data_IF_520548729540
#
_entry.id   IF_520548729540
#
_cell.length_a   1.000
_cell.length_b   1.000
_cell.length_c   1.000
_cell.angle_alpha   90.00
_cell.angle_beta   90.00
_cell.angle_gamma   90.00
#
_symmetry.space_group_name_H-M   'P 1'
#
loop_
_entity.id
_entity.type
_entity.pdbx_description
1 polymer ?
#
# COMPACT_ATOMS: atom_id res chain seq x y z
N UNK A 1 22.26 0.15 -2.62
CA UNK A 1 21.90 -0.48 -4.15
C UNK A 1 19.99 -0.55 -3.99
N UNK A 2 20.09 -0.97 -5.26
CA UNK A 2 18.50 -1.04 -5.27
C UNK A 2 17.44 -2.22 -4.61
N UNK A 3 18.26 -3.67 -4.30
CA UNK A 3 17.58 -3.95 -3.36
C UNK A 3 17.17 -3.72 -1.90
N UNK A 4 18.01 -2.70 -1.50
CA UNK A 4 17.95 -1.95 -0.37
C UNK A 4 16.79 -1.52 -0.29
N UNK A 5 16.91 -0.37 -1.43
CA UNK A 5 15.06 0.39 -1.27
C UNK A 5 14.26 -0.66 -1.50
N UNK A 6 14.23 -1.53 -2.41
CA UNK A 6 12.31 -2.36 -2.71
C UNK A 6 12.49 -2.96 -1.95
N UNK A 7 13.33 -3.80 -0.79
CA UNK A 7 12.94 -4.72 0.38
C UNK A 7 12.10 -3.50 0.97
N UNK A 8 13.12 -2.35 2.00
CA UNK A 8 12.50 -1.18 2.50
C UNK A 8 11.05 -0.84 2.14
N UNK A 9 10.78 -0.71 1.28
CA UNK A 9 9.34 -0.76 0.53
C UNK A 9 8.33 -1.62 0.66
N UNK A 10 8.58 -2.63 -0.04
CA UNK A 10 7.80 -3.95 0.50
C UNK A 10 7.93 -3.87 2.36
N UNK A 11 8.51 -4.18 3.04
CA UNK A 11 8.58 -4.22 4.27
C UNK A 11 7.61 -3.45 4.78
N UNK A 12 7.35 -1.88 4.11
CA UNK A 12 6.79 -0.69 4.15
C UNK A 12 5.15 -0.84 4.00
N UNK A 13 5.07 -1.34 2.67
CA UNK A 13 3.96 -1.25 2.37
C UNK A 13 3.08 -3.00 2.93
N UNK A 14 3.78 -3.65 3.30
CA UNK A 14 3.15 -5.17 4.07
C UNK A 14 2.91 -4.72 5.22
N UNK A 15 3.45 -4.02 5.87
CA UNK A 15 3.26 -3.18 7.47
C UNK A 15 1.45 -2.59 7.04
N UNK A 16 1.58 -1.31 6.51
CA UNK A 16 0.34 -0.53 5.80
C UNK A 16 -0.49 -1.85 5.60
N UNK A 17 -0.58 -2.69 4.39
CA UNK A 17 -1.52 -3.57 4.16
C UNK A 17 -2.15 -4.46 5.33
N UNK A 18 -1.53 -5.05 6.48
CA UNK A 18 -1.37 -5.48 7.38
C UNK A 18 -2.74 -4.63 8.33
N UNK A 19 -2.02 -3.43 8.54
CA UNK A 19 -3.00 -2.86 9.07
C UNK A 19 -4.30 -2.26 8.34
N UNK A 20 -4.72 -1.97 7.37
CA UNK A 20 -5.68 -1.90 6.72
C UNK A 20 -6.45 -3.17 6.36
N UNK A 21 -5.81 -4.28 6.67
CA UNK A 21 -6.51 -5.79 6.73
C UNK A 21 -7.25 -5.70 7.97
N UNK A 22 -6.16 -5.18 8.89
CA UNK A 22 -7.16 -5.44 10.53
C UNK A 22 -8.00 -4.48 10.80
N UNK A 23 -7.64 -3.58 10.18
CA UNK A 23 -8.96 -1.99 10.45
C UNK A 23 -10.37 -2.69 9.85
N UNK A 24 -9.81 -3.68 8.60
CA UNK A 24 -11.16 -3.68 7.61
C UNK A 24 -11.98 -5.02 8.56
N UNK A 25 -11.31 -6.29 9.21
CA UNK A 25 -11.61 -6.56 10.50
C UNK A 25 -12.16 -6.25 11.22
N UNK A 26 -11.70 -5.28 11.97
CA UNK A 26 -12.27 -4.67 13.25
C UNK A 26 -14.24 -3.77 12.54
N UNK A 27 -13.81 -3.39 11.61
CA UNK A 27 -14.84 -2.50 11.01
C UNK A 27 -15.45 -3.40 9.86
N UNK A 28 -16.40 -4.43 10.01
CA UNK A 28 -16.56 -5.73 8.83
C UNK A 28 -17.99 -4.86 8.69
N UNK A 29 -18.54 -4.49 9.76
CA UNK A 29 -20.14 -3.75 9.63
C UNK A 29 -20.31 -2.74 8.88
N UNK A 30 -19.09 -2.17 8.98
CA UNK A 30 -18.92 -0.55 8.01
C UNK A 30 -18.63 -1.00 6.58
N UNK A 31 -19.53 -1.16 5.93
CA UNK A 31 -19.46 -1.12 4.04
C UNK A 31 -18.35 -0.38 3.49
N UNK A 32 -18.38 1.37 4.28
CA UNK A 32 -18.16 2.13 3.31
C UNK A 32 -15.81 2.10 4.05
N UNK A 33 -15.81 2.20 5.30
CA UNK A 33 -14.38 1.25 5.47
C UNK A 33 -14.12 0.49 5.44
N UNK A 34 -14.84 -0.71 4.75
CA UNK A 34 -14.53 -1.78 4.49
C UNK A 34 -13.99 -1.64 2.67
N UNK A 35 -14.50 -1.01 1.84
CA UNK A 35 -14.01 -0.49 0.51
C UNK A 35 -12.76 0.40 0.49
N UNK A 36 -13.10 1.37 1.77
CA UNK A 36 -11.76 2.46 1.68
C UNK A 36 -10.41 1.43 1.77
N UNK A 37 -10.55 0.36 2.88
CA UNK A 37 -9.23 -0.80 3.12
C UNK A 37 -8.95 -1.37 2.12
N UNK A 38 -10.28 -1.58 1.38
CA UNK A 38 -10.04 -2.69 -0.17
C UNK A 38 -8.96 -1.79 -0.76
N UNK A 39 -9.51 -0.92 -1.75
CA UNK A 39 -9.20 0.36 -2.04
C UNK A 39 -7.56 0.55 -1.98
N UNK A 40 -7.27 0.62 -0.12
CA UNK A 40 -5.89 1.23 -0.10
C UNK A 40 -5.25 0.41 -0.34
N UNK A 41 -5.18 -1.06 -0.13
CA UNK A 41 -4.62 -2.46 -0.33
C UNK A 41 -4.33 -2.45 -1.27
N UNK A 42 -4.95 -2.59 -2.46
CA UNK A 42 -5.15 -2.47 -3.94
C UNK A 42 -3.93 -0.92 -4.48
N UNK A 43 -4.18 -0.17 -4.25
CA UNK A 43 -3.12 1.22 -4.51
C UNK A 43 -1.57 0.67 -4.19
N UNK A 44 -1.54 0.19 -2.88
CA UNK A 44 -0.12 -0.19 -1.94
C UNK A 44 0.31 -1.31 -2.76
N UNK A 45 0.13 -2.18 -3.73
CA UNK A 45 -0.13 -3.21 -3.88
C UNK A 45 0.74 -3.32 -5.28
N UNK A 46 -0.46 -2.07 -6.02
CA UNK A 46 0.23 -1.18 -7.60
C UNK A 46 1.03 -1.15 -7.51
N UNK A 47 1.33 0.25 -6.50
CA UNK A 47 2.58 0.94 -6.26
C UNK A 47 3.81 -0.06 -6.09
N UNK A 48 3.51 -0.70 -5.32
CA UNK A 48 4.92 -1.49 -5.22
C UNK A 48 5.34 -2.33 -6.65
N UNK A 49 4.27 -3.06 -6.76
CA UNK A 49 4.63 -3.43 -8.45
C UNK A 49 4.94 -2.88 -9.05
N UNK A 50 4.65 -1.56 -9.46
CA UNK A 50 5.32 -0.50 -10.52
C UNK A 50 6.29 -0.07 -10.16
N UNK A 51 6.75 0.20 -8.90
CA UNK A 51 8.39 0.41 -8.30
C UNK A 51 9.12 -0.59 -8.87
N UNK A 52 8.60 -2.39 -8.94
CA UNK A 52 9.26 -3.16 -9.15
C UNK A 52 9.71 -2.98 -10.82
N UNK A 53 8.89 -2.72 -11.74
CA UNK A 53 9.03 -2.99 -13.07
C UNK A 53 9.97 -1.27 -13.28
N UNK A 54 9.72 -0.44 -12.24
CA UNK A 54 10.71 0.71 -12.99
C UNK A 54 9.55 1.79 -13.76
N UNK A 55 8.02 1.68 -13.02
CA UNK A 55 7.10 2.18 -13.63
C UNK A 55 7.21 3.55 -13.24
N UNK A 56 7.48 3.70 -11.52
CA UNK A 56 7.08 4.94 -10.85
C UNK A 56 8.56 4.63 -10.29
N UNK A 57 9.09 5.71 -9.39
CA UNK A 57 10.40 6.03 -8.62
C UNK A 57 9.78 5.31 -7.16
N UNK A 58 11.24 5.11 -6.25
CA UNK A 58 10.63 4.97 -5.04
C UNK A 58 10.13 5.76 -4.05
N UNK A 59 10.37 7.49 -4.22
CA UNK A 59 9.89 7.84 -3.60
C UNK A 59 8.12 8.46 -4.14
N UNK A 60 8.08 8.58 -5.39
CA UNK A 60 6.36 7.64 -5.97
C UNK A 60 6.22 6.69 -5.19
N UNK A 61 6.75 5.92 -5.16
CA UNK A 61 5.82 4.46 -4.58
C UNK A 61 5.46 4.76 -2.57
N UNK A 62 6.70 5.65 -2.15
CA UNK A 62 6.47 5.67 -0.70
C UNK A 62 5.39 6.77 -0.53
N UNK A 63 4.87 7.89 -1.45
CA UNK A 63 3.76 8.90 -1.94
C UNK A 63 3.04 8.30 -1.60
N UNK A 64 2.48 7.10 -2.80
CA UNK A 64 1.50 6.24 -2.70
C UNK A 64 0.78 5.64 -1.64
N UNK A 65 1.86 4.68 -1.13
CA UNK A 65 2.08 3.93 0.07
C UNK A 65 1.86 5.29 1.31
N UNK A 66 2.01 6.22 1.56
CA UNK A 66 1.40 6.93 2.58
C UNK A 66 0.19 7.63 2.46
N UNK A 67 -0.17 7.49 1.39
CA UNK A 67 -1.88 8.07 0.65
C UNK A 67 -2.15 7.60 -0.19
N UNK A 68 -2.55 6.20 -0.14
CA UNK A 68 -3.46 5.59 -1.02
C UNK A 68 -4.26 5.57 -1.35
N UNK A 69 -5.31 6.49 -0.98
CA UNK A 69 -6.77 6.28 -1.43
C UNK A 69 -6.58 7.83 -2.23
N UNK A 70 -5.73 8.32 -2.00
CA UNK A 70 -5.57 9.62 -2.73
C UNK A 70 -4.97 9.89 -4.69
N UNK A 71 -4.79 8.47 -4.57
CA UNK A 71 -4.82 7.83 -6.08
C UNK A 71 -5.44 6.95 -6.32
#
# INVERSE_FOLDING_TARGET
MKDSKCRFIEEYANFQIRQYKKEATLYDYDAERNAFCEKAIGSIEKAVKMARTGMITVNECMDIICHPVKW
#
